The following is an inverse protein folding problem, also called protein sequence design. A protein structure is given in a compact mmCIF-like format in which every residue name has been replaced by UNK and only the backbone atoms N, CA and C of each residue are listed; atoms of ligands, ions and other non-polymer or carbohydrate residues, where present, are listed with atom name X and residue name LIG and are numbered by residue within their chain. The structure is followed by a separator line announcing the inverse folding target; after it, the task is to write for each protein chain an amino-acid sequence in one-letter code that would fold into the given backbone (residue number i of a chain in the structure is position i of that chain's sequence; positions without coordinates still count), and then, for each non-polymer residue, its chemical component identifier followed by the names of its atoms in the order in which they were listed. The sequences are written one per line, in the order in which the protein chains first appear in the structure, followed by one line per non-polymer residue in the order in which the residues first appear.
data_IF_337560237976
#
_entry.id   IF_337560237976
#
_cell.length_a   1.000
_cell.length_b   1.000
_cell.length_c   1.000
_cell.angle_alpha   90.00
_cell.angle_beta   90.00
_cell.angle_gamma   90.00
#
_symmetry.space_group_name_H-M   'P 1'
#
loop_
_entity.id
_entity.type
_entity.pdbx_description
1 polymer ?
#
# COMPACT_ATOMS: atom_id res chain seq x y z
N UNK A 1 35.58 -21.64 22.28
CA UNK A 1 35.54 -22.66 21.02
C UNK A 1 36.48 -21.98 19.63
N UNK A 2 38.04 -21.85 19.27
CA UNK A 2 39.04 -21.46 18.83
C UNK A 2 39.15 -21.99 17.50
N UNK A 3 39.60 -21.11 16.47
CA UNK A 3 40.46 -21.73 15.32
C UNK A 3 41.32 -22.76 15.94
N UNK A 4 41.69 -23.74 14.70
CA UNK A 4 40.92 -24.24 14.02
C UNK A 4 39.90 -25.24 14.15
N UNK A 5 39.48 -25.39 15.48
CA UNK A 5 38.55 -26.06 15.90
C UNK A 5 36.99 -25.92 15.37
N UNK A 6 36.61 -24.72 15.41
CA UNK A 6 35.21 -23.43 14.74
C UNK A 6 35.87 -22.88 13.22
N UNK A 7 35.33 -23.74 12.53
CA UNK A 7 35.27 -23.02 10.90
C UNK A 7 33.89 -22.93 10.33
N UNK A 8 33.52 -21.96 10.45
CA UNK A 8 32.41 -21.67 9.65
C UNK A 8 32.27 -21.25 8.49
N UNK A 9 33.29 -21.37 7.76
CA UNK A 9 33.57 -21.75 6.12
C UNK A 9 33.26 -23.11 5.63
N UNK A 10 33.09 -24.00 6.85
CA UNK A 10 32.91 -25.60 6.36
C UNK A 10 31.64 -25.43 5.99
N UNK A 11 30.43 -24.23 6.39
CA UNK A 11 29.14 -24.72 5.83
C UNK A 11 29.02 -23.20 4.83
N UNK A 12 29.59 -22.80 4.23
CA UNK A 12 30.23 -22.29 3.25
C UNK A 12 30.61 -22.90 1.93
N UNK A 13 31.10 -23.82 1.99
CA UNK A 13 31.78 -24.61 0.67
C UNK A 13 31.39 -24.84 -0.22
N UNK A 14 29.75 -25.18 -0.33
CA UNK A 14 29.05 -25.02 -1.70
C UNK A 14 27.75 -24.88 -1.75
N UNK A 15 26.70 -24.39 -2.69
CA UNK A 15 25.43 -24.15 -2.74
C UNK A 15 24.99 -24.99 -2.16
N UNK A 16 24.71 -26.84 -2.22
CA UNK A 16 23.88 -27.22 -1.29
C UNK A 16 23.99 -27.18 0.15
N UNK A 17 25.13 -27.29 0.34
CA UNK A 17 25.58 -27.03 1.64
C UNK A 17 24.80 -25.39 2.51
N UNK A 18 25.16 -24.75 1.72
CA UNK A 18 24.18 -23.50 1.87
C UNK A 18 22.72 -23.34 1.98
N UNK A 19 22.36 -23.78 1.09
CA UNK A 19 20.99 -24.05 1.09
C UNK A 19 20.49 -25.01 2.27
N UNK A 20 21.19 -26.31 3.03
CA UNK A 20 20.88 -26.75 4.12
C UNK A 20 20.88 -25.95 5.39
N UNK A 21 21.53 -25.44 4.89
CA UNK A 21 21.91 -24.36 6.52
C UNK A 21 21.28 -22.80 6.76
N UNK A 22 20.48 -23.02 5.66
CA UNK A 22 19.64 -21.48 5.63
C UNK A 22 18.68 -21.40 6.25
N UNK A 23 18.81 -20.17 7.12
CA UNK A 23 17.94 -19.88 8.65
C UNK A 23 16.55 -19.30 8.09
N UNK A 24 16.95 -18.67 7.10
CA UNK A 24 15.90 -17.81 6.24
C UNK A 24 15.62 -17.79 5.13
N UNK A 25 13.91 -17.88 4.23
CA UNK A 25 13.78 -18.23 2.97
C UNK A 25 12.91 -16.91 2.94
N UNK A 26 12.74 -15.96 1.53
CA UNK A 26 12.16 -15.37 1.11
C UNK A 26 10.68 -16.13 0.19
N UNK A 27 9.40 -15.14 0.62
CA UNK A 27 8.39 -16.29 -0.19
C UNK A 27 7.42 -15.15 -0.88
N UNK A 28 6.57 -15.60 -1.98
CA UNK A 28 5.63 -14.07 -2.38
C UNK A 28 4.54 -14.27 -0.69
N UNK A 29 4.24 -15.48 -0.18
CA UNK A 29 3.70 -14.80 1.42
C UNK A 29 4.23 -13.76 1.77
N UNK A 30 5.07 -13.52 1.92
CA UNK A 30 6.02 -12.09 2.77
C UNK A 30 5.61 -11.08 2.20
N UNK A 31 4.93 -10.95 1.00
CA UNK A 31 5.35 -9.92 0.37
C UNK A 31 3.94 -9.07 -0.25
N UNK A 32 3.65 -7.70 0.48
CA UNK A 32 2.59 -6.72 0.06
C UNK A 32 2.57 -5.77 -0.66
N UNK A 33 2.04 -5.89 -1.83
CA UNK A 33 2.49 -4.93 -2.85
C UNK A 33 1.41 -3.79 -2.94
N UNK A 34 2.27 -2.61 -2.90
CA UNK A 34 1.99 -1.20 -3.06
C UNK A 34 1.35 -0.64 -4.05
N UNK A 35 0.26 -0.17 -4.37
CA UNK A 35 -0.21 0.74 -5.30
C UNK A 35 -0.53 1.67 -5.25
N UNK A 36 -0.24 3.04 -6.85
CA UNK A 36 -0.48 4.41 -6.49
C UNK A 36 -2.28 4.39 -7.48
N UNK A 37 -3.27 5.18 -7.20
CA UNK A 37 -4.77 5.29 -7.61
C UNK A 37 -4.75 6.23 -7.87
N UNK A 38 -4.92 6.73 -9.04
CA UNK A 38 -5.71 8.18 -9.20
C UNK A 38 -6.92 8.21 -9.94
N UNK A 39 -8.00 9.36 -9.76
CA UNK A 39 -8.51 9.73 -10.28
C UNK A 39 -8.52 9.94 -11.77
N UNK A 40 -9.58 9.69 -12.97
CA UNK A 40 -9.58 9.48 -14.13
C UNK A 40 -9.95 8.61 -15.39
N UNK A 41 -9.94 7.78 -16.44
CA UNK A 41 -10.00 6.93 -17.01
C UNK A 41 -8.44 6.84 -17.91
N UNK A 42 -8.30 5.52 -18.23
CA UNK A 42 -7.05 4.90 -19.25
C UNK A 42 -6.15 5.61 -19.37
N UNK A 43 -5.47 5.86 -18.10
CA UNK A 43 -3.84 6.99 -17.96
C UNK A 43 -3.22 5.96 -16.76
N UNK A 44 -2.42 6.09 -17.10
CA UNK A 44 -1.11 5.86 -16.48
C UNK A 44 0.04 6.99 -15.94
N UNK A 45 0.49 7.00 -15.02
CA UNK A 45 1.58 8.32 -14.88
C UNK A 45 2.31 7.99 -14.15
N UNK A 46 3.50 8.02 -15.01
CA UNK A 46 5.26 7.91 -14.30
C UNK A 46 5.82 8.55 -12.96
N UNK A 47 5.80 7.75 -11.84
CA UNK A 47 6.92 8.62 -10.87
C UNK A 47 7.92 8.48 -11.39
N UNK A 48 8.24 10.21 -11.28
CA UNK A 48 9.88 10.21 -12.38
C UNK A 48 11.11 9.57 -10.86
N UNK A 49 10.59 9.89 -9.68
CA UNK A 49 11.35 9.15 -8.74
C UNK A 49 11.69 7.61 -8.55
N UNK A 50 11.04 6.85 -8.69
CA UNK A 50 10.53 5.79 -8.55
C UNK A 50 10.49 4.94 -10.14
N UNK A 51 11.70 4.52 -10.69
CA UNK A 51 11.63 4.06 -11.91
C UNK A 51 10.69 2.91 -12.13
N UNK A 52 9.87 2.41 -13.05
CA UNK A 52 8.49 1.58 -13.14
C UNK A 52 7.39 1.33 -12.21
N UNK A 53 7.55 2.47 -11.56
CA UNK A 53 5.92 2.93 -10.68
C UNK A 53 5.28 3.65 -11.05
N UNK A 54 4.11 4.11 -11.17
CA UNK A 54 3.00 4.78 -12.01
C UNK A 54 1.83 4.90 -10.85
N UNK A 55 1.37 6.00 -10.87
CA UNK A 55 -0.11 6.24 -10.52
C UNK A 55 -1.21 5.52 -11.58
N UNK A 56 -1.55 5.02 -11.23
CA UNK A 56 -2.77 4.07 -12.37
C UNK A 56 -4.41 4.93 -11.78
N UNK A 57 -4.98 5.02 -12.73
CA UNK A 57 -6.50 4.95 -13.13
C UNK A 57 -7.19 3.39 -12.71
N UNK A 58 -8.41 3.50 -11.91
CA UNK A 58 -8.84 2.23 -11.44
C UNK A 58 -8.74 1.03 -12.70
N UNK A 59 -9.06 1.64 -14.31
CA UNK A 59 -9.29 0.46 -14.93
C UNK A 59 -7.56 -0.46 -14.96
N UNK A 60 -6.56 0.65 -15.13
CA UNK A 60 -5.24 0.03 -15.20
C UNK A 60 -4.67 -0.10 -13.40
N UNK A 61 -4.98 0.00 -13.03
CA UNK A 61 -5.38 -0.58 -11.40
C UNK A 61 -5.92 -2.23 -10.76
N UNK A 62 -6.83 -2.41 -12.06
CA UNK A 62 -7.13 -3.61 -12.28
C UNK A 62 -6.75 -4.70 -13.03
N UNK A 63 -5.82 -3.91 -14.08
CA UNK A 63 -5.22 -4.96 -15.07
C UNK A 63 -3.63 -5.01 -13.86
N UNK A 64 -3.54 -4.31 -13.58
CA UNK A 64 -1.96 -4.58 -12.40
C UNK A 64 -2.35 -5.89 -11.34
N UNK A 65 -3.55 -5.57 -10.87
CA UNK A 65 -4.15 -6.53 -9.69
C UNK A 65 -4.32 -7.68 -10.49
N UNK A 66 -4.80 -7.50 -11.16
CA UNK A 66 -4.93 -9.39 -12.53
C UNK A 66 -3.35 -10.10 -12.44
N UNK A 67 -2.16 -9.73 -12.56
CA UNK A 67 -0.96 -9.59 -12.62
C UNK A 67 -0.04 -9.82 -11.45
N UNK A 68 -0.64 -9.28 -10.42
CA UNK A 68 -0.51 -9.22 -8.74
C UNK A 68 -0.93 -10.73 -8.45
N UNK A 69 -2.49 -11.36 -9.13
CA UNK A 69 -3.18 -12.44 -8.64
C UNK A 69 -2.37 -13.31 -9.26
N UNK A 70 -1.69 -13.38 -10.45
CA UNK A 70 -0.76 -14.51 -11.37
C UNK A 70 0.26 -14.75 -10.76
N UNK A 71 1.01 -14.19 -10.15
CA UNK A 71 2.12 -13.97 -9.35
C UNK A 71 1.71 -14.52 -7.88
N UNK A 72 0.45 -14.73 -7.08
CA UNK A 72 0.64 -15.38 -6.20
C UNK A 72 0.96 -14.05 -4.86
N UNK A 73 0.74 -13.41 -5.34
CA UNK A 73 1.14 -12.16 -4.17
C UNK A 73 -0.52 -11.88 -3.10
N UNK A 74 -0.08 -12.43 -2.20
CA UNK A 74 -1.24 -12.20 -1.41
C UNK A 74 -2.26 -11.21 -0.69
N UNK A 75 -1.66 -9.87 -0.82
CA UNK A 75 -2.27 -8.30 -0.59
C UNK A 75 -1.59 -7.36 -1.23
N UNK A 76 -2.15 -6.50 -1.78
CA UNK A 76 -2.11 -4.93 -1.69
C UNK A 76 -2.22 -3.68 -0.38
N UNK A 77 -1.39 -2.93 -0.98
CA UNK A 77 -1.57 -1.35 0.26
C UNK A 77 -1.99 -0.54 -0.88
N UNK A 78 -3.05 -0.03 -0.73
CA UNK A 78 -3.55 1.11 -1.90
C UNK A 78 -3.04 2.72 -0.85
N UNK A 79 -2.35 3.73 -2.40
CA UNK A 79 -2.37 4.86 -2.17
C UNK A 79 -3.32 5.49 -3.15
N UNK A 80 -3.96 6.50 -2.38
CA UNK A 80 -5.17 7.57 -2.89
C UNK A 80 -4.45 8.73 -3.25
N UNK A 81 -4.28 9.23 -4.65
CA UNK A 81 -4.06 10.29 -5.52
C UNK A 81 -5.33 11.18 -5.95
N UNK A 82 -5.96 11.88 -5.12
CA UNK A 82 -6.96 12.68 -5.11
C UNK A 82 -6.95 14.37 -5.84
N UNK A 83 -7.81 14.46 -7.23
CA UNK A 83 -7.66 15.72 -7.91
C UNK A 83 -8.14 16.42 -6.97
N UNK A 84 -8.56 16.56 -5.93
CA UNK A 84 -9.05 17.63 -5.34
C UNK A 84 -8.38 17.55 -3.72
N UNK A 85 -7.60 18.59 -3.11
CA UNK A 85 -7.30 18.76 -1.95
C UNK A 85 -7.95 20.02 -0.84
N UNK A 86 -8.10 19.91 0.35
CA UNK A 86 -8.78 20.69 1.63
C UNK A 86 -7.80 20.62 3.02
N UNK A 87 -7.88 21.60 3.34
CA UNK A 87 -7.66 21.65 4.93
C UNK A 87 -7.96 20.56 5.53
N UNK A 88 -8.94 20.04 5.45
CA UNK A 88 -9.59 18.85 6.58
C UNK A 88 -9.21 17.56 6.24
N UNK A 89 -8.75 17.11 5.01
CA UNK A 89 -8.54 16.12 3.28
C UNK A 89 -10.02 15.14 3.42
N UNK A 90 -11.14 16.04 3.31
CA UNK A 90 -12.38 15.58 3.31
C UNK A 90 -12.61 14.09 2.20
N UNK A 91 -12.06 14.26 0.95
CA UNK A 91 -11.61 13.18 0.20
C UNK A 91 -11.24 12.05 0.97
N UNK A 92 -10.64 11.78 1.82
CA UNK A 92 -10.16 10.97 3.18
C UNK A 92 -11.23 9.75 3.27
N UNK A 93 -12.07 10.30 3.55
CA UNK A 93 -13.54 9.95 4.75
C UNK A 93 -14.89 10.08 3.70
N UNK A 94 -14.76 10.64 2.12
CA UNK A 94 -15.77 10.40 1.64
C UNK A 94 -16.09 9.24 1.12
N UNK A 95 -17.78 9.44 1.19
CA UNK A 95 -18.28 7.35 0.21
C UNK A 95 -17.49 7.34 -0.91
N UNK A 96 -17.25 8.30 -1.76
CA UNK A 96 -16.55 8.17 -2.87
C UNK A 96 -15.68 8.66 -3.95
N UNK A 97 -14.92 8.96 -2.56
CA UNK A 97 -13.20 8.90 -2.37
C UNK A 97 -12.60 7.79 -3.14
N UNK A 98 -11.54 8.18 -4.04
CA UNK A 98 -10.54 6.90 -4.85
C UNK A 98 -10.45 5.53 -4.12
N UNK A 99 -9.85 6.13 -2.65
CA UNK A 99 -9.55 4.50 -2.42
C UNK A 99 -11.07 3.49 -2.17
N UNK A 100 -12.12 4.48 -2.18
CA UNK A 100 -13.42 4.01 -1.48
C UNK A 100 -13.44 3.05 -3.05
N UNK A 101 -14.02 4.22 -4.32
CA UNK A 101 -14.04 3.45 -5.54
C UNK A 101 -13.20 2.42 -5.59
N UNK A 102 -11.79 2.51 -5.46
CA UNK A 102 -11.00 1.42 -5.94
C UNK A 102 -11.06 0.13 -5.12
N UNK A 103 -11.48 -0.07 -4.08
CA UNK A 103 -11.93 -1.60 -3.01
C UNK A 103 -12.81 -2.15 -3.78
N UNK A 104 -13.90 -1.19 -3.88
CA UNK A 104 -15.19 -1.49 -3.87
C UNK A 104 -14.95 -1.99 -5.88
N UNK A 105 -13.70 -1.43 -6.57
CA UNK A 105 -13.66 -2.03 -7.83
C UNK A 105 -13.02 -3.85 -7.78
N UNK A 106 -11.96 -3.50 -6.58
CA UNK A 106 -11.02 -4.89 -6.82
C UNK A 106 -11.67 -5.70 -5.84
N UNK A 107 -12.68 -5.52 -4.96
CA UNK A 107 -13.39 -6.55 -4.14
C UNK A 107 -14.70 -7.18 -4.71
N UNK A 108 -14.75 -6.35 -6.10
CA UNK A 108 -15.96 -6.85 -7.25
C UNK A 108 -15.63 -8.06 -8.30
N UNK A 109 -14.24 -7.64 -8.71
CA UNK A 109 -13.30 -8.88 -9.13
C UNK A 109 -12.81 -9.65 -8.91
N UNK A 110 -11.98 -9.17 -7.78
CA UNK A 110 -11.11 -10.32 -7.25
C UNK A 110 -11.39 -9.82 -5.42
N UNK A 111 -12.54 -10.95 -5.19
CA UNK A 111 -12.80 -11.06 -3.73
C UNK A 111 -11.96 -11.55 -2.65
N UNK A 112 -11.10 -12.16 -2.95
CA UNK A 112 -10.38 -12.91 -2.48
C UNK A 112 -8.88 -12.33 -1.84
N UNK A 113 -8.43 -11.54 -2.42
CA UNK A 113 -7.05 -10.59 -2.66
C UNK A 113 -7.53 -9.91 -1.35
N UNK A 114 -6.44 -9.76 -0.68
CA UNK A 114 -6.80 -8.67 0.78
C UNK A 114 -5.99 -7.36 0.17
N UNK A 115 -6.84 -6.87 0.40
CA UNK A 115 -6.93 -4.89 0.46
C UNK A 115 -6.68 -4.12 1.74
N UNK A 116 -5.56 -3.96 1.85
CA UNK A 116 -4.83 -2.99 2.44
C UNK A 116 -4.98 -1.29 2.19
N UNK A 117 -5.58 -0.61 3.21
CA UNK A 117 -5.53 0.52 2.88
C UNK A 117 -4.65 1.62 3.91
N UNK A 118 -4.25 2.71 3.10
CA UNK A 118 -3.92 3.51 4.08
C UNK A 118 -4.38 4.52 4.81
N UNK A 119 -4.80 4.53 6.02
CA UNK A 119 -5.49 5.57 7.08
C UNK A 119 -4.82 7.29 7.22
N UNK A 120 -5.23 8.27 6.36
CA UNK A 120 -4.10 8.70 6.61
C UNK A 120 -4.63 10.24 5.95
N UNK A 121 -4.64 11.18 6.34
CA UNK A 121 -5.19 12.49 5.89
C UNK A 121 -3.60 13.09 4.64
N UNK A 122 -2.25 13.11 4.87
CA UNK A 122 -1.50 13.75 4.06
C UNK A 122 -2.04 13.81 2.35
N UNK A 123 -2.41 12.59 2.09
CA UNK A 123 -2.61 12.72 0.48
C UNK A 123 -3.64 13.41 0.03
N UNK A 124 -4.62 14.25 0.94
CA UNK A 124 -5.67 14.69 1.25
C UNK A 124 -6.08 16.47 1.20
N UNK A 125 -4.99 16.72 2.52
CA UNK A 125 -4.53 17.79 2.78
C UNK A 125 -4.38 18.95 1.86
N UNK A 126 -4.47 20.26 1.88
CA UNK A 126 -3.33 21.37 0.99
C UNK A 126 -2.51 21.39 1.27
N UNK A 127 -1.98 21.49 2.39
CA UNK A 127 -1.05 21.04 3.62
C UNK A 127 0.16 20.57 3.53
N UNK A 128 -0.82 19.28 3.18
CA UNK A 128 0.31 18.16 3.03
C UNK A 128 0.52 17.29 4.51
N UNK A 129 0.09 17.83 5.17
CA UNK A 129 0.30 17.13 6.58
C UNK A 129 -0.84 15.77 7.14
N UNK A 130 -0.31 14.94 8.01
CA UNK A 130 -1.18 13.67 8.42
C UNK A 130 -2.38 14.06 9.01
N UNK A 131 -2.78 15.49 9.16
CA UNK A 131 -3.56 15.89 10.29
C UNK A 131 -4.07 17.13 10.32
N UNK A 132 -5.35 17.20 11.16
CA UNK A 132 -5.62 19.06 10.71
C UNK A 132 -4.69 19.77 11.75
N UNK A 133 -4.18 21.24 11.01
CA UNK A 133 -3.41 21.99 11.16
C UNK A 133 -4.05 23.47 11.87
N UNK A 134 -3.44 23.49 13.01
CA UNK A 134 -4.17 24.83 14.21
C UNK A 134 -2.58 25.54 14.25
N UNK A 135 -2.24 26.86 14.16
CA UNK A 135 -1.38 27.44 14.81
C UNK A 135 0.08 26.81 14.32
N UNK A 136 0.07 26.15 13.41
CA UNK A 136 1.62 25.59 12.99
C UNK A 136 1.17 24.10 13.18
N UNK A 137 0.40 23.32 14.17
CA UNK A 137 0.88 22.07 14.64
C UNK A 137 -0.34 21.52 14.18
N UNK A 138 -0.19 19.66 13.96
CA UNK A 138 -0.73 18.80 14.02
C UNK A 138 -1.93 18.64 15.30
N UNK A 139 -3.13 18.75 15.22
CA UNK A 139 -4.09 18.54 15.96
C UNK A 139 -4.70 17.18 16.27
N UNK A 140 -3.66 16.35 17.68
CA UNK A 140 -4.18 15.09 17.46
C UNK A 140 -5.25 14.61 17.22
N UNK A 141 -6.29 15.06 18.55
CA UNK A 141 -7.06 14.48 18.96
C UNK A 141 -8.29 15.06 18.09
N UNK A 142 -7.94 15.91 17.28
CA UNK A 142 -9.23 16.27 16.25
C UNK A 142 -9.21 15.38 14.96
N UNK A 143 -7.51 15.13 14.71
CA UNK A 143 -6.93 14.31 13.65
C UNK A 143 -7.98 12.30 14.03
N UNK A 144 -7.65 12.65 14.86
CA UNK A 144 -8.49 10.94 15.33
C UNK A 144 -9.52 10.36 14.84
N UNK A 145 -10.27 11.68 15.36
CA UNK A 145 -12.22 11.94 14.42
C UNK A 145 -12.08 11.51 13.24
N UNK A 146 -11.48 11.78 12.19
CA UNK A 146 -11.35 11.91 11.21
C UNK A 146 -10.55 10.88 10.36
N UNK A 147 -9.37 10.66 11.14
CA UNK A 147 -9.05 9.19 10.74
C UNK A 147 -9.94 7.71 10.92
N UNK A 148 -10.87 7.88 12.10
CA UNK A 148 -11.81 6.89 12.07
C UNK A 148 -12.88 7.15 11.53
N UNK A 149 -12.79 8.17 10.90
CA UNK A 149 -14.50 8.46 9.85
C UNK A 149 -13.74 7.86 8.75
N UNK A 150 -12.50 7.80 8.02
CA UNK A 150 -11.89 7.33 6.90
C UNK A 150 -11.47 6.22 7.18
N UNK A 151 -11.27 5.16 7.99
CA UNK A 151 -11.17 4.07 8.66
C UNK A 151 -12.24 3.02 8.09
N UNK A 152 -13.62 4.00 8.59
CA UNK A 152 -15.24 3.23 8.39
C UNK A 152 -15.47 3.49 7.01
N UNK A 153 -15.01 4.49 6.67
CA UNK A 153 -15.01 4.77 4.82
C UNK A 153 -14.60 3.08 4.38
N UNK A 154 -13.57 2.84 4.91
CA UNK A 154 -12.76 2.09 3.23
C UNK A 154 -13.20 0.67 4.02
N UNK A 155 -13.28 0.55 5.83
CA UNK A 155 -14.09 -0.56 5.76
C UNK A 155 -15.55 -1.04 4.84
N UNK A 156 -16.75 0.06 5.01
CA UNK A 156 -17.47 0.04 3.87
C UNK A 156 -17.58 -0.38 2.66
N UNK A 157 -16.17 0.34 2.42
CA UNK A 157 -15.76 -0.42 0.71
C UNK A 157 -15.74 -1.76 0.39
N UNK A 158 -15.11 -2.47 1.42
CA UNK A 158 -14.81 -3.75 1.58
C UNK A 158 -13.26 -3.79 1.77
N UNK A 159 -12.64 -2.79 2.23
CA UNK A 159 -10.88 -3.14 2.70
C UNK A 159 -10.88 -4.49 3.80
N UNK A 160 -9.87 -5.06 4.34
CA UNK A 160 -9.47 -5.72 4.88
C UNK A 160 -8.73 -5.50 5.97
#
# INVERSE_FOLDING_TARGET
MYYPVVRPRRLRSSENMRRLVRENCLRVDDLVYPLFVMEGSRTKKAVNSMPGVYNLTIDHLLEEVEIVQSLGIPGILLFGIPEYKDGVGSGAYAENGIIQKAVRAIKDKYPDLLVITDVCLCEYTDHGHCGLVKDGEVLNDATLELLARTAVSHARAGAD
#
